data_IF_934539090238
#
_entry.id   IF_934539090238
#
_cell.length_a   1.000
_cell.length_b   1.000
_cell.length_c   1.000
_cell.angle_alpha   90.00
_cell.angle_beta   90.00
_cell.angle_gamma   90.00
#
_symmetry.space_group_name_H-M   'P 1'
#
loop_
_entity.id
_entity.type
_entity.pdbx_description
1 polymer ?
#
# COMPACT_ATOMS: atom_id res chain seq x y z
N UNK A 1 25.43 -44.77 24.42
CA UNK A 1 24.71 -46.45 24.81
C UNK A 1 23.14 -45.97 24.53
N UNK A 2 22.87 -44.78 25.32
CA UNK A 2 21.38 -44.12 25.13
C UNK A 2 21.16 -43.53 23.99
N UNK A 3 21.56 -42.75 23.53
CA UNK A 3 21.72 -41.63 22.41
C UNK A 3 21.37 -42.37 21.24
N UNK A 4 22.25 -43.46 21.14
CA UNK A 4 21.88 -44.32 19.51
C UNK A 4 20.09 -44.95 19.46
N UNK A 5 19.44 -45.34 20.90
CA UNK A 5 18.78 -46.09 21.00
C UNK A 5 17.44 -45.27 20.55
N UNK A 6 17.94 -43.52 20.94
CA UNK A 6 16.75 -42.50 20.73
C UNK A 6 16.76 -42.28 19.60
N UNK A 7 17.52 -42.29 18.26
CA UNK A 7 17.54 -41.96 17.20
C UNK A 7 16.66 -42.81 15.93
N UNK A 8 17.22 -44.04 17.09
CA UNK A 8 16.56 -45.65 16.08
C UNK A 8 15.16 -45.45 16.30
N UNK A 9 14.57 -44.90 17.37
CA UNK A 9 13.21 -45.22 17.88
C UNK A 9 12.19 -43.47 16.93
N UNK A 10 13.21 -42.79 16.57
CA UNK A 10 12.49 -41.40 16.05
C UNK A 10 12.29 -40.31 17.40
N UNK A 11 13.17 -40.58 18.12
CA UNK A 11 12.36 -40.22 19.51
C UNK A 11 13.23 -38.67 20.00
N UNK A 12 12.59 -37.43 19.60
CA UNK A 12 12.95 -36.29 19.75
C UNK A 12 14.03 -36.13 20.91
N UNK A 13 15.46 -35.67 20.59
CA UNK A 13 16.38 -35.31 21.94
C UNK A 13 15.69 -34.18 22.70
N UNK A 14 16.48 -33.89 23.68
CA UNK A 14 15.81 -32.47 24.35
C UNK A 14 16.61 -31.12 23.57
N UNK A 15 17.53 -31.43 22.68
CA UNK A 15 17.92 -30.62 21.71
C UNK A 15 17.37 -30.27 20.60
N UNK A 16 16.52 -31.24 19.93
CA UNK A 16 15.57 -31.33 19.01
C UNK A 16 14.64 -30.09 19.24
N UNK A 17 13.94 -30.66 20.40
CA UNK A 17 12.90 -29.88 20.72
C UNK A 17 13.22 -28.14 21.13
N UNK A 18 14.08 -28.12 21.68
CA UNK A 18 15.15 -26.39 21.90
C UNK A 18 15.21 -25.85 20.05
N UNK A 19 15.58 -26.22 19.55
CA UNK A 19 16.22 -26.37 17.80
C UNK A 19 14.47 -25.72 17.28
N UNK A 20 13.67 -26.48 17.71
CA UNK A 20 11.68 -26.36 17.14
C UNK A 20 11.36 -25.20 17.86
N UNK A 21 11.73 -24.79 19.49
CA UNK A 21 11.49 -23.96 19.70
C UNK A 21 11.88 -22.25 19.77
N UNK A 22 12.94 -22.66 19.53
CA UNK A 22 14.11 -21.28 18.54
C UNK A 22 13.56 -21.41 17.36
N UNK A 23 13.17 -21.85 16.54
CA UNK A 23 12.60 -21.65 15.36
C UNK A 23 10.89 -20.91 15.26
N UNK A 24 10.20 -21.52 15.86
CA UNK A 24 8.90 -21.42 16.41
C UNK A 24 9.00 -19.49 16.82
N UNK A 25 10.12 -19.51 18.24
CA UNK A 25 9.78 -18.02 18.19
C UNK A 25 10.29 -16.81 16.76
N UNK A 26 11.13 -17.40 16.60
CA UNK A 26 11.09 -16.37 15.14
C UNK A 26 10.39 -16.79 14.12
N UNK A 27 9.08 -17.26 14.29
CA UNK A 27 8.31 -17.17 13.36
C UNK A 27 7.31 -16.42 13.70
N UNK A 28 7.04 -16.04 15.22
CA UNK A 28 6.34 -15.43 15.82
C UNK A 28 6.75 -14.01 15.57
N UNK A 29 8.21 -14.01 16.04
CA UNK A 29 8.82 -12.46 16.03
C UNK A 29 8.41 -12.11 14.04
N UNK A 30 8.34 -12.91 13.30
CA UNK A 30 8.66 -12.41 11.75
C UNK A 30 6.53 -12.02 11.57
N UNK A 31 5.90 -12.76 12.09
CA UNK A 31 4.66 -12.94 11.91
C UNK A 31 3.90 -11.47 12.74
N UNK A 32 4.44 -11.31 13.73
CA UNK A 32 4.20 -10.27 15.22
C UNK A 32 4.97 -8.77 14.02
N UNK A 33 6.34 -8.92 13.09
CA UNK A 33 6.67 -7.47 12.44
C UNK A 33 5.61 -7.17 11.74
N UNK A 34 5.02 -8.41 10.86
CA UNK A 34 3.85 -8.01 9.84
C UNK A 34 3.05 -7.70 10.32
N UNK A 35 2.58 -7.97 11.26
CA UNK A 35 1.15 -7.58 11.92
C UNK A 35 1.35 -6.11 12.19
N UNK A 36 1.91 -5.82 12.72
CA UNK A 36 2.56 -4.14 13.40
C UNK A 36 3.26 -3.13 12.62
N UNK A 37 2.79 -3.85 11.33
CA UNK A 37 2.45 -2.81 10.17
C UNK A 37 3.56 -2.64 9.16
N UNK A 38 3.56 -3.27 8.01
CA UNK A 38 4.46 -3.41 6.65
C UNK A 38 4.70 -1.40 6.81
N UNK A 39 5.25 -0.47 6.37
CA UNK A 39 5.86 0.59 6.50
C UNK A 39 4.88 1.42 5.04
N UNK A 40 4.22 0.46 4.64
CA UNK A 40 3.58 1.49 3.36
C UNK A 40 1.93 1.40 3.69
N UNK A 41 1.89 1.05 4.70
CA UNK A 41 0.10 1.29 5.22
C UNK A 41 -0.45 2.98 4.97
N UNK A 42 0.40 3.94 5.61
CA UNK A 42 0.47 5.33 6.26
C UNK A 42 0.56 5.83 4.34
N UNK A 43 1.80 5.65 3.57
CA UNK A 43 2.41 6.05 2.73
C UNK A 43 1.19 6.03 1.69
N UNK A 44 0.31 4.84 1.25
CA UNK A 44 -0.66 4.31 0.60
C UNK A 44 -1.77 5.72 1.06
N UNK A 45 -2.36 5.58 2.01
CA UNK A 45 -3.46 6.44 2.74
C UNK A 45 -3.01 8.07 2.65
N UNK A 46 -1.86 8.70 2.69
CA UNK A 46 -1.75 9.94 2.18
C UNK A 46 -1.72 10.25 0.93
N UNK A 47 -0.96 8.35 -0.15
CA UNK A 47 -1.39 8.79 -1.35
C UNK A 47 -3.02 9.07 -1.89
N UNK A 48 -3.80 8.09 -1.17
CA UNK A 48 -5.00 8.21 -1.59
C UNK A 48 -6.15 9.62 -1.22
N UNK A 49 -6.00 9.72 -0.18
CA UNK A 49 -6.40 11.47 0.38
C UNK A 49 -5.54 12.35 -0.65
N UNK A 50 -5.00 12.42 -1.12
CA UNK A 50 -4.16 13.48 -2.32
C UNK A 50 -4.89 13.61 -3.81
N UNK A 51 -5.58 12.28 -3.98
CA UNK A 51 -6.25 12.06 -4.90
C UNK A 51 -7.35 12.03 -4.73
N UNK A 52 -8.22 11.82 -3.42
CA UNK A 52 -9.34 12.13 -3.31
C UNK A 52 -9.95 13.72 -3.28
N UNK A 53 -9.21 14.52 -2.34
CA UNK A 53 -9.02 15.89 -3.16
C UNK A 53 -9.00 16.58 -4.32
N UNK A 54 -8.34 15.91 -5.38
CA UNK A 54 -8.43 16.25 -6.70
C UNK A 54 -9.32 16.11 -7.53
N UNK A 55 -10.30 14.66 -7.18
CA UNK A 55 -11.52 14.00 -7.35
C UNK A 55 -12.59 15.20 -6.86
N UNK A 56 -12.37 15.29 -5.87
CA UNK A 56 -13.51 16.59 -4.89
C UNK A 56 -13.55 18.10 -5.92
N UNK A 57 -12.08 18.29 -5.68
CA UNK A 57 -12.05 19.81 -6.85
C UNK A 57 -12.72 19.58 -8.10
N UNK A 58 -12.54 18.19 -8.95
CA UNK A 58 -13.48 18.29 -10.36
C UNK A 58 -14.96 17.87 -10.11
N UNK A 59 -15.03 17.64 -9.43
CA UNK A 59 -16.49 17.11 -8.58
C UNK A 59 -17.11 18.35 -8.63
N UNK A 60 -16.30 19.36 -7.69
CA UNK A 60 -17.20 20.53 -7.73
C UNK A 60 -17.37 21.51 -8.89
N UNK A 61 -16.57 21.36 -10.08
CA UNK A 61 -16.82 22.11 -11.26
C UNK A 61 -17.36 21.35 -12.33
N UNK A 62 -18.96 22.00 -12.57
CA UNK A 62 -19.43 21.66 -13.71
C UNK A 62 -19.14 22.08 -15.09
N UNK A 63 -18.38 22.30 -15.41
CA UNK A 63 -17.69 22.94 -16.57
C UNK A 63 -16.57 22.32 -17.24
N UNK A 64 -15.92 21.32 -16.44
CA UNK A 64 -14.51 20.87 -16.15
C UNK A 64 -13.57 21.50 -15.50
N UNK A 65 -11.92 21.53 -15.40
CA UNK A 65 -11.32 22.05 -14.74
C UNK A 65 -10.23 21.82 -15.78
N UNK A 66 -9.28 22.95 -16.03
CA UNK A 66 -7.88 22.65 -16.38
C UNK A 66 -6.71 22.20 -15.46
N UNK A 67 -5.63 21.76 -16.24
CA UNK A 67 -4.56 21.37 -15.49
C UNK A 67 -4.22 22.22 -14.84
N UNK A 68 -3.53 23.55 -15.27
CA UNK A 68 -3.51 24.75 -13.89
C UNK A 68 -4.25 24.77 -13.21
N UNK A 69 -5.70 25.31 -13.17
CA UNK A 69 -6.63 25.32 -12.26
C UNK A 69 -6.52 24.36 -11.38
N UNK A 70 -5.81 22.94 -11.57
CA UNK A 70 -6.23 21.83 -10.36
C UNK A 70 -4.69 22.27 -9.53
N UNK A 71 -3.26 23.06 -10.51
CA UNK A 71 -2.42 23.18 -9.90
C UNK A 71 -2.22 24.01 -8.56
N UNK A 72 -2.96 25.12 -9.08
CA UNK A 72 -3.00 26.12 -8.50
C UNK A 72 -4.15 26.11 -7.18
N UNK A 73 -4.69 25.28 -7.21
CA UNK A 73 -5.65 25.18 -6.29
C UNK A 73 -5.29 23.84 -5.07
N UNK A 74 -4.34 23.33 -5.78
CA UNK A 74 -4.07 21.74 -4.93
C UNK A 74 -2.80 22.39 -4.14
N UNK A 75 -2.09 23.52 -4.50
CA UNK A 75 -0.36 23.40 -4.82
C UNK A 75 0.50 22.19 -4.96
N UNK A 76 -0.23 21.65 -5.67
CA UNK A 76 0.65 19.99 -6.05
C UNK A 76 1.84 20.53 -7.50
N UNK A 77 2.74 19.84 -6.83
CA UNK A 77 4.05 19.94 -8.17
C UNK A 77 3.08 19.10 -9.83
N UNK A 78 3.65 19.88 -10.69
CA UNK A 78 3.44 19.21 -11.62
C UNK A 78 3.12 17.87 -11.83
N UNK A 79 4.21 17.00 -11.72
CA UNK A 79 4.49 15.71 -11.65
C UNK A 79 3.33 14.60 -10.82
N UNK A 80 3.06 14.90 -9.67
CA UNK A 80 2.12 14.73 -8.67
C UNK A 80 0.50 14.71 -9.71
N UNK A 81 0.65 15.93 -10.08
CA UNK A 81 -0.79 16.51 -10.39
C UNK A 81 -1.23 15.40 -11.23
N UNK A 82 -0.25 15.42 -12.39
CA UNK A 82 -0.44 14.25 -13.88
C UNK A 82 -0.71 12.92 -13.80
N UNK A 83 0.07 12.65 -12.49
CA UNK A 83 0.27 10.91 -11.79
C UNK A 83 -1.35 10.95 -11.33
N UNK A 84 -1.62 11.85 -10.77
CA UNK A 84 -3.56 11.71 -10.09
C UNK A 84 -4.20 11.42 -10.88
N UNK A 85 -4.51 12.53 -12.06
CA UNK A 85 -5.18 12.44 -13.29
C UNK A 85 -5.39 10.90 -14.14
N UNK A 86 -3.51 10.56 -13.95
CA UNK A 86 -3.59 9.48 -14.79
C UNK A 86 -4.62 8.26 -14.00
N UNK A 87 -4.25 8.31 -13.00
CA UNK A 87 -5.05 7.00 -11.70
C UNK A 87 -6.30 7.43 -12.06
N UNK A 88 -7.47 8.24 -11.99
CA UNK A 88 -8.22 8.84 -11.60
C UNK A 88 -9.16 8.72 -13.25
N UNK A 89 -8.04 8.69 -14.26
CA UNK A 89 -8.88 8.43 -15.32
C UNK A 89 -8.95 6.92 -16.04
N UNK A 90 -7.41 6.48 -15.24
CA UNK A 90 -7.36 4.85 -15.51
C UNK A 90 -8.75 4.07 -14.39
N UNK A 91 -8.88 4.93 -13.25
CA UNK A 91 -10.12 4.25 -11.91
C UNK A 91 -11.29 4.68 -12.78
N UNK A 92 -12.09 5.50 -14.12
CA UNK A 92 -12.97 5.86 -14.78
C UNK A 92 -13.79 6.94 -13.68
N UNK A 93 -13.01 7.43 -12.99
CA UNK A 93 -13.63 8.85 -12.09
C UNK A 93 -13.74 10.15 -12.44
N UNK A 94 -13.09 10.24 -13.92
CA UNK A 94 -12.87 11.23 -14.69
C UNK A 94 -12.46 11.42 -15.95
N UNK A 95 -13.26 12.32 -16.92
CA UNK A 95 -13.39 11.72 -18.49
C UNK A 95 -12.39 13.04 -18.92
N UNK A 96 -11.85 13.28 -19.73
CA UNK A 96 -11.40 14.42 -20.86
C UNK A 96 -11.96 14.72 -21.60
N UNK A 97 -12.62 15.85 -21.44
CA UNK A 97 -13.44 16.59 -22.58
C UNK A 97 -12.70 17.02 -23.35
N UNK A 98 -11.67 17.94 -23.48
CA UNK A 98 -10.60 18.28 -24.16
C UNK A 98 -9.63 18.39 -23.93
N UNK A 99 -8.20 18.96 -24.98
CA UNK A 99 -7.02 18.72 -24.42
C UNK A 99 -6.76 19.69 -23.07
N UNK A 100 -6.40 19.30 -21.52
CA UNK A 100 -5.90 19.68 -20.92
C UNK A 100 -7.18 20.53 -19.80
N UNK A 101 -8.83 19.65 -20.15
CA UNK A 101 -9.54 20.09 -19.85
C UNK A 101 -10.59 18.83 -19.12
N UNK A 102 -10.84 18.57 -17.36
CA UNK A 102 -11.15 17.48 -17.15
C UNK A 102 -12.66 17.48 -16.56
N UNK A 103 -13.15 16.37 -16.05
CA UNK A 103 -15.03 16.71 -15.76
C UNK A 103 -14.90 15.01 -15.26
N UNK A 104 -15.64 15.64 -14.09
CA UNK A 104 -15.90 14.29 -13.64
C UNK A 104 -16.91 13.34 -14.48
N UNK A 105 -17.07 11.83 -13.62
CA UNK A 105 -18.14 11.17 -14.55
C UNK A 105 -19.16 11.13 -13.45
#
# INVERSE_FOLDING_TARGET
MVKFFLQSYDIPTKRDVDKIMARLDRLEGMIGAMAKGAPGRDARRSRGAAADVVLDLIRRSKQGLKFADIQVKTGFADKKVRNIIFRLHKLDKIKRHSRGVYTAI
#
